data_IF_368058345075
#
_entry.id   IF_368058345075
#
_cell.length_a   1.000
_cell.length_b   1.000
_cell.length_c   1.000
_cell.angle_alpha   90.00
_cell.angle_beta   90.00
_cell.angle_gamma   90.00
#
_symmetry.space_group_name_H-M   'P 1'
#
loop_
_entity.id
_entity.type
_entity.pdbx_description
1 polymer ?
#
# COMPACT_ATOMS: atom_id res chain seq x y z
N UNK A 1 2.11 69.98 47.61
CA UNK A 1 1.99 70.09 46.26
C UNK A 1 2.96 68.90 45.88
N UNK A 2 2.95 67.55 46.13
CA UNK A 2 4.13 66.54 45.94
C UNK A 2 3.62 65.01 45.48
N UNK A 3 2.62 65.01 45.72
CA UNK A 3 1.51 63.98 45.65
C UNK A 3 0.73 63.36 44.13
N UNK A 4 0.90 64.56 42.76
CA UNK A 4 -0.07 64.17 41.76
C UNK A 4 1.23 63.75 41.12
N UNK A 5 2.52 63.70 40.87
CA UNK A 5 3.80 63.88 40.11
C UNK A 5 4.08 62.12 39.99
N UNK A 6 4.10 61.71 41.28
CA UNK A 6 4.35 60.12 40.95
C UNK A 6 3.65 59.01 40.91
N UNK A 7 2.09 59.60 40.43
CA UNK A 7 1.36 58.74 40.21
C UNK A 7 0.94 58.47 38.61
N UNK A 8 1.12 59.90 38.14
CA UNK A 8 1.16 60.09 36.18
C UNK A 8 2.34 58.92 35.68
N UNK A 9 3.71 58.85 36.58
CA UNK A 9 4.58 58.02 35.98
C UNK A 9 4.55 56.81 36.04
N UNK A 10 3.64 55.88 36.76
CA UNK A 10 3.28 54.93 36.86
C UNK A 10 2.29 54.47 36.13
N UNK A 11 1.63 55.59 35.71
CA UNK A 11 0.32 55.19 34.38
C UNK A 11 1.25 54.71 32.79
N UNK A 12 2.34 55.82 32.71
CA UNK A 12 2.82 55.72 31.67
C UNK A 12 3.90 54.99 31.34
N UNK A 13 4.35 54.08 32.51
CA UNK A 13 5.19 53.03 32.77
C UNK A 13 4.39 51.37 32.22
N UNK A 14 3.36 51.72 32.46
CA UNK A 14 2.11 50.39 32.58
C UNK A 14 1.74 50.40 31.47
N UNK A 15 1.40 51.09 30.49
CA UNK A 15 1.14 51.25 28.99
C UNK A 15 1.92 50.54 28.68
N UNK A 16 3.01 51.14 28.71
CA UNK A 16 4.32 50.95 27.88
C UNK A 16 4.96 49.40 27.74
N UNK A 17 4.56 48.80 28.98
CA UNK A 17 4.80 47.52 29.39
C UNK A 17 3.98 46.59 28.50
N UNK A 18 2.61 46.92 28.71
CA UNK A 18 1.18 46.26 27.84
C UNK A 18 1.89 46.15 26.32
N UNK A 19 1.80 47.43 25.97
CA UNK A 19 2.00 47.44 24.62
C UNK A 19 3.29 46.21 24.08
N UNK A 20 4.24 46.44 24.54
CA UNK A 20 5.05 45.72 23.97
C UNK A 20 4.71 44.12 24.04
N UNK A 21 4.11 43.86 25.54
CA UNK A 21 3.94 42.65 25.48
C UNK A 21 2.47 42.14 24.56
N UNK A 22 1.77 43.31 24.27
CA UNK A 22 0.40 42.57 22.78
C UNK A 22 1.01 42.47 21.91
N UNK A 23 1.86 43.17 21.83
CA UNK A 23 2.77 43.52 20.34
C UNK A 23 4.01 41.44 20.38
N UNK A 24 4.47 41.42 20.96
CA UNK A 24 5.19 39.96 21.06
C UNK A 24 4.22 38.78 20.99
N UNK A 25 2.84 39.41 21.73
CA UNK A 25 1.59 38.23 21.60
C UNK A 25 0.87 38.07 19.91
N UNK A 26 1.13 39.23 19.35
CA UNK A 26 0.36 39.23 18.10
C UNK A 26 1.31 38.79 17.06
N UNK A 27 2.99 38.82 17.27
CA UNK A 27 3.73 38.24 16.08
C UNK A 27 3.45 36.71 16.74
N UNK A 28 3.60 36.35 17.71
CA UNK A 28 3.43 34.52 17.74
C UNK A 28 2.07 34.14 17.32
N UNK A 29 1.01 35.02 16.79
CA UNK A 29 -0.38 34.36 16.58
C UNK A 29 -0.31 34.22 15.05
N UNK A 30 0.18 34.79 14.13
CA UNK A 30 0.41 34.15 12.89
C UNK A 30 1.46 33.34 11.89
N UNK A 31 1.68 32.66 12.88
CA UNK A 31 2.27 31.12 12.12
C UNK A 31 1.51 30.29 12.58
N UNK A 32 0.41 30.06 11.55
CA UNK A 32 -0.63 28.80 11.61
C UNK A 32 0.56 28.13 10.42
N UNK A 33 1.16 27.21 10.54
CA UNK A 33 1.51 26.25 9.89
C UNK A 33 -0.11 26.16 8.53
N UNK A 34 0.03 26.81 7.05
CA UNK A 34 -0.85 26.31 6.11
C UNK A 34 -1.10 24.56 6.25
N UNK A 35 -2.16 24.47 6.78
CA UNK A 35 -2.74 23.27 6.81
C UNK A 35 -2.94 22.94 5.24
N UNK A 36 -1.89 22.09 5.09
CA UNK A 36 -1.49 21.73 3.44
C UNK A 36 -2.42 20.30 3.34
N UNK A 37 -2.56 19.81 2.77
CA UNK A 37 -3.66 18.68 2.75
C UNK A 37 -2.80 17.68 2.28
N UNK A 38 -2.52 16.40 2.82
CA UNK A 38 -1.96 15.30 2.48
C UNK A 38 -2.49 14.63 1.49
N UNK A 39 -2.26 13.91 0.51
CA UNK A 39 -2.90 12.51 -0.29
C UNK A 39 -4.20 12.31 0.52
N UNK A 40 -5.12 12.02 0.19
CA UNK A 40 -6.77 11.54 0.57
C UNK A 40 -6.82 10.38 0.11
N UNK A 41 -7.38 8.82 0.57
CA UNK A 41 -7.35 7.62 -0.62
C UNK A 41 -9.23 8.00 -0.59
N UNK A 42 -9.50 8.14 -1.89
CA UNK A 42 -10.78 8.19 -2.05
C UNK A 42 -11.53 6.92 -2.37
N UNK A 43 -10.67 6.14 -2.95
CA UNK A 43 -11.42 4.77 -3.43
C UNK A 43 -10.34 3.37 -3.53
N UNK A 44 -10.56 2.05 -3.03
CA UNK A 44 -9.56 1.54 -3.22
C UNK A 44 -10.66 0.07 -3.95
N UNK A 45 -9.78 -1.02 -4.58
CA UNK A 45 -10.21 -2.08 -4.80
C UNK A 45 -9.32 -3.27 -4.50
N UNK A 46 -9.33 -4.34 -4.82
CA UNK A 46 -8.81 -5.74 -5.06
C UNK A 46 -9.74 -6.80 -6.02
N UNK A 47 -8.80 -7.24 -6.27
CA UNK A 47 -9.15 -8.54 -7.48
C UNK A 47 -8.25 -9.63 -6.91
N UNK A 48 -8.86 -10.56 -6.51
CA UNK A 48 -7.78 -12.02 -5.77
C UNK A 48 -8.75 -12.86 -6.54
N UNK A 49 -7.96 -13.64 -7.58
CA UNK A 49 -8.11 -14.46 -8.68
C UNK A 49 -9.87 -14.67 -8.87
N UNK A 50 -10.33 -13.43 -9.26
CA UNK A 50 -11.74 -13.45 -9.44
C UNK A 50 -12.61 -12.56 -8.37
N UNK A 51 -12.06 -13.18 -7.45
CA UNK A 51 -12.86 -12.21 -6.21
C UNK A 51 -12.81 -10.92 -6.05
N UNK A 52 -13.51 -10.55 -6.08
CA UNK A 52 -14.03 -8.74 -6.08
C UNK A 52 -14.29 -8.03 -4.19
N UNK A 53 -13.02 -7.06 -4.06
CA UNK A 53 -13.10 -6.85 -2.46
C UNK A 53 -12.92 -5.30 -3.09
N UNK A 54 -14.01 -4.45 -2.54
CA UNK A 54 -14.21 -3.27 -2.69
C UNK A 54 -14.90 -2.20 -1.17
N UNK A 55 -13.96 -0.84 -1.58
CA UNK A 55 -14.59 -0.33 0.03
C UNK A 55 -15.87 0.43 -0.35
N UNK A 56 -16.95 0.37 0.70
CA UNK A 56 -16.32 0.23 1.75
C UNK A 56 -16.21 -1.35 2.90
N UNK A 57 -16.60 -2.07 1.51
CA UNK A 57 -16.17 -3.49 2.05
C UNK A 57 -15.06 -4.13 2.76
N UNK A 58 -15.13 -5.08 3.59
CA UNK A 58 -13.79 -5.62 4.56
C UNK A 58 -13.14 -6.08 3.10
N UNK A 59 -11.56 -5.98 3.92
CA UNK A 59 -10.68 -6.78 2.69
C UNK A 59 -10.41 -8.14 3.53
N UNK A 60 -10.19 -9.02 2.49
CA UNK A 60 -10.20 -10.46 3.11
C UNK A 60 -8.84 -10.60 4.46
N UNK A 61 -9.31 -12.02 4.93
CA UNK A 61 -8.41 -12.17 6.08
C UNK A 61 -7.67 -12.53 6.14
N UNK A 62 -6.79 -12.84 4.84
CA UNK A 62 -5.23 -13.20 4.28
C UNK A 62 -4.96 -11.80 4.26
N UNK A 63 -5.17 -10.60 4.09
CA UNK A 63 -4.64 -9.14 3.76
C UNK A 63 -4.23 -9.03 5.59
N UNK A 64 -3.33 -8.29 5.67
CA UNK A 64 -2.65 -7.46 7.16
C UNK A 64 -2.72 -6.30 6.69
N UNK A 65 -2.94 -5.42 6.77
CA UNK A 65 -3.74 -4.04 6.80
C UNK A 65 -3.43 -3.02 7.66
N UNK A 66 -2.76 -3.72 9.25
CA UNK A 66 -2.17 -3.21 10.34
C UNK A 66 -1.35 -1.84 10.16
N UNK A 67 -0.39 -2.29 8.94
CA UNK A 67 0.28 -0.96 8.11
C UNK A 67 -0.15 0.10 7.38
N UNK A 68 -1.35 0.30 7.21
CA UNK A 68 -2.13 0.75 6.13
C UNK A 68 -2.91 1.50 6.60
N UNK A 69 -2.76 2.79 6.16
CA UNK A 69 -3.53 4.02 6.88
C UNK A 69 -5.16 3.87 5.18
N UNK A 70 -6.47 3.88 6.01
CA UNK A 70 -7.40 4.11 4.55
C UNK A 70 -7.88 5.41 4.74
N UNK A 71 -7.28 6.20 5.43
CA UNK A 71 -7.57 7.73 5.43
C UNK A 71 -6.85 7.98 4.29
N UNK A 72 -5.56 8.02 4.54
CA UNK A 72 -4.53 8.45 3.46
C UNK A 72 -3.88 7.69 2.35
N UNK A 73 -4.33 6.35 2.44
CA UNK A 73 -3.81 5.86 1.18
C UNK A 73 -2.23 5.20 1.15
N UNK A 74 -1.49 5.61 2.02
CA UNK A 74 -0.19 5.39 2.54
C UNK A 74 -0.20 4.12 3.68
N UNK A 75 0.94 3.76 3.62
CA UNK A 75 1.74 2.57 4.40
C UNK A 75 1.98 0.91 3.65
N UNK A 76 1.56 0.13 3.91
CA UNK A 76 1.99 -1.30 3.80
C UNK A 76 0.83 -2.04 4.06
N UNK A 77 0.03 -2.81 2.78
CA UNK A 77 -0.46 -3.92 3.03
C UNK A 77 0.02 -5.61 2.49
N UNK A 78 0.23 -6.34 3.42
CA UNK A 78 1.16 -7.63 3.03
C UNK A 78 -0.40 -8.81 3.27
N UNK A 79 -0.29 -9.17 1.57
CA UNK A 79 -0.99 -10.48 1.15
C UNK A 79 0.00 -11.64 1.53
N UNK A 80 -0.87 -12.76 2.19
CA UNK A 80 -0.22 -13.91 2.58
C UNK A 80 -0.93 -15.02 1.94
N UNK A 81 -0.86 -15.47 0.16
CA UNK A 81 -1.93 -15.87 0.05
C UNK A 81 -1.42 -17.44 -0.22
N UNK A 82 -2.09 -18.32 0.11
CA UNK A 82 -2.53 -19.88 0.08
C UNK A 82 -3.06 -20.65 -0.03
N UNK A 83 -3.34 -20.75 -1.56
CA UNK A 83 -4.91 -21.30 -2.35
C UNK A 83 -4.63 -23.06 -1.71
N UNK A 84 -3.47 -23.65 -1.39
CA UNK A 84 -3.46 -24.72 -1.14
C UNK A 84 -3.18 -26.05 -2.46
N UNK A 85 -3.95 -25.37 -3.66
CA UNK A 85 -3.46 -26.41 -4.56
C UNK A 85 -2.63 -25.58 -5.63
N UNK A 86 -2.28 -26.24 -6.55
CA UNK A 86 -1.20 -25.83 -7.70
C UNK A 86 -1.78 -24.94 -8.80
N UNK A 87 -1.36 -24.25 -9.42
CA UNK A 87 -1.94 -23.19 -10.06
C UNK A 87 -1.47 -21.81 -10.58
N UNK A 88 -2.65 -21.54 -11.64
CA UNK A 88 -2.14 -19.89 -12.01
C UNK A 88 -3.32 -18.98 -11.20
N UNK A 89 -2.81 -18.07 -10.74
CA UNK A 89 -3.22 -16.84 -9.77
C UNK A 89 -2.63 -15.65 -10.18
N UNK A 90 -4.10 -14.49 -9.87
CA UNK A 90 -3.88 -13.51 -9.65
C UNK A 90 -4.09 -12.70 -8.81
N UNK A 91 -3.53 -11.52 -8.54
CA UNK A 91 -4.08 -10.80 -7.72
C UNK A 91 -3.86 -9.27 -7.71
N UNK A 92 -4.41 -8.43 -8.04
CA UNK A 92 -4.63 -6.78 -8.57
C UNK A 92 -5.64 -5.88 -7.15
N UNK A 93 -4.91 -4.90 -7.34
CA UNK A 93 -5.11 -3.57 -6.29
C UNK A 93 -4.95 -2.65 -6.94
N UNK A 94 -6.18 -1.64 -6.44
CA UNK A 94 -6.18 -0.22 -6.89
C UNK A 94 -6.07 0.99 -5.91
N UNK A 95 -5.69 1.48 -5.89
CA UNK A 95 -6.23 2.91 -5.45
C UNK A 95 -6.67 4.31 -6.01
N UNK A 96 -7.27 4.62 -5.54
CA UNK A 96 -7.61 6.23 -5.93
C UNK A 96 -7.70 7.30 -4.93
N UNK A 97 -6.33 8.09 -5.40
CA UNK A 97 -5.96 8.95 -3.98
C UNK A 97 -6.48 10.42 -4.91
N UNK A 98 -6.61 11.65 -4.03
CA UNK A 98 -6.98 12.81 -4.27
C UNK A 98 -6.11 13.57 -3.51
N UNK A 99 -5.65 14.80 -4.54
CA UNK A 99 -4.91 15.72 -3.60
C UNK A 99 -5.60 17.41 -3.82
N UNK A 100 -5.52 17.52 -2.24
CA UNK A 100 -6.24 19.24 -2.56
C UNK A 100 -8.10 19.32 -3.33
N UNK A 101 -8.51 18.47 -3.69
CA UNK A 101 -9.66 18.00 -4.27
C UNK A 101 -10.83 19.12 -4.09
N UNK A 102 -10.83 19.64 -2.62
CA UNK A 102 -11.94 20.97 -2.66
C UNK A 102 -11.48 22.30 -2.99
N UNK A 103 -10.46 22.12 -3.26
CA UNK A 103 -9.60 23.49 -3.67
C UNK A 103 -9.20 23.76 -5.02
N UNK A 104 -8.55 22.26 -5.46
CA UNK A 104 -7.61 22.02 -6.76
C UNK A 104 -8.36 21.45 -7.65
N UNK A 105 -9.42 20.95 -7.17
CA UNK A 105 -10.29 19.82 -8.33
C UNK A 105 -9.68 18.46 -8.44
N UNK A 106 -10.06 17.77 -9.05
CA UNK A 106 -9.50 16.27 -8.93
C UNK A 106 -8.90 15.39 -10.59
N UNK A 107 -9.12 16.56 -11.75
CA UNK A 107 -8.99 16.56 -12.72
C UNK A 107 -7.70 16.90 -13.85
N UNK A 108 -7.00 17.22 -12.69
CA UNK A 108 -5.18 18.14 -13.01
C UNK A 108 -4.43 17.44 -12.73
N UNK A 109 -4.75 15.84 -12.47
CA UNK A 109 -3.50 14.75 -11.82
C UNK A 109 -2.79 14.28 -12.83
N UNK A 110 -1.54 13.85 -12.80
CA UNK A 110 -0.62 13.53 -13.31
C UNK A 110 -0.32 11.52 -13.17
N UNK A 111 0.19 11.20 -14.18
CA UNK A 111 0.31 9.61 -13.97
C UNK A 111 1.44 9.28 -14.55
N UNK A 112 2.47 8.32 -13.96
CA UNK A 112 4.03 7.65 -14.97
C UNK A 112 4.41 6.64 -13.99
N UNK A 113 4.35 5.36 -14.95
CA UNK A 113 5.41 4.53 -14.54
C UNK A 113 6.67 4.48 -14.63
N UNK A 114 7.68 3.81 -13.86
CA UNK A 114 9.23 4.05 -13.75
C UNK A 114 9.19 2.70 -13.50
N UNK A 115 10.36 2.54 -14.08
CA UNK A 115 11.07 1.24 -14.11
C UNK A 115 10.65 0.57 -15.02
N UNK A 116 11.25 -0.79 -15.15
CA UNK A 116 10.22 -2.16 -15.40
C UNK A 116 9.50 -3.34 -14.73
N UNK A 117 8.35 -3.55 -15.11
CA UNK A 117 8.21 -4.26 -14.27
C UNK A 117 8.58 -5.74 -13.94
N UNK A 118 8.20 -6.16 -13.17
CA UNK A 118 9.00 -7.45 -12.84
C UNK A 118 8.56 -8.72 -13.32
N UNK A 119 8.68 -10.12 -13.93
CA UNK A 119 8.01 -10.64 -14.04
C UNK A 119 6.85 -11.66 -13.51
N UNK A 120 5.87 -10.96 -14.51
CA UNK A 120 4.36 -11.49 -13.78
C UNK A 120 3.71 -10.17 -12.90
N UNK A 121 4.31 -9.08 -13.14
CA UNK A 121 3.77 -7.87 -12.37
C UNK A 121 3.46 -6.87 -13.52
N UNK A 122 2.25 -6.40 -13.36
CA UNK A 122 1.19 -6.23 -14.08
C UNK A 122 0.82 -4.78 -13.69
N UNK A 123 0.08 -3.55 -14.44
CA UNK A 123 0.22 -2.56 -14.04
C UNK A 123 -0.84 -1.46 -14.74
N UNK A 124 -1.48 -0.21 -14.58
CA UNK A 124 -2.28 0.37 -14.97
C UNK A 124 -2.44 2.11 -14.58
N UNK A 125 -2.57 3.02 -15.13
CA UNK A 125 -2.55 4.05 -14.18
C UNK A 125 -4.14 4.86 -15.23
N UNK A 126 -4.65 5.06 -15.27
CA UNK A 126 -6.04 5.60 -16.07
C UNK A 126 -6.90 6.70 -14.76
N UNK A 127 -8.15 7.04 -15.48
CA UNK A 127 -9.45 7.48 -14.39
C UNK A 127 -9.97 6.47 -13.78
N UNK A 128 -10.41 6.68 -12.64
CA UNK A 128 -10.73 5.49 -12.16
C UNK A 128 -11.79 4.78 -12.10
N UNK A 129 -13.03 4.83 -13.73
CA UNK A 129 -14.05 4.74 -13.99
C UNK A 129 -15.19 5.79 -13.82
N UNK A 130 -15.26 6.96 -13.57
CA UNK A 130 -16.34 7.72 -13.72
C UNK A 130 -16.47 8.94 -14.89
N UNK A 131 -15.45 8.59 -15.48
CA UNK A 131 -15.85 9.35 -17.09
C UNK A 131 -15.66 8.35 -17.95
N UNK A 132 -15.68 9.05 -19.25
CA UNK A 132 -15.59 8.34 -20.21
C UNK A 132 -13.95 7.68 -21.06
N UNK A 133 -13.46 7.95 -20.14
CA UNK A 133 -11.48 7.53 -20.83
C UNK A 133 -11.13 6.64 -19.56
N UNK A 134 -10.17 5.28 -20.70
CA UNK A 134 -9.51 4.57 -19.35
C UNK A 134 -10.46 3.47 -19.13
N UNK A 135 -10.06 2.00 -19.10
CA UNK A 135 -10.38 1.03 -18.66
C UNK A 135 -9.84 0.64 -16.99
N UNK A 136 -9.29 1.06 -16.60
CA UNK A 136 -8.26 0.10 -15.52
C UNK A 136 -9.48 -0.01 -14.36
N UNK A 137 -10.91 0.37 -14.08
CA UNK A 137 -12.04 0.08 -13.47
C UNK A 137 -12.46 -1.80 -13.99
N UNK A 138 -12.55 -1.63 -14.68
CA UNK A 138 -12.68 -2.88 -15.65
C UNK A 138 -11.62 -4.09 -15.77
N UNK A 139 -10.72 -3.20 -16.19
CA UNK A 139 -9.33 -4.14 -16.18
C UNK A 139 -9.06 -4.92 -14.58
N UNK A 140 -9.01 -3.82 -13.33
CA UNK A 140 -9.55 -4.28 -12.11
C UNK A 140 -10.64 -5.48 -11.85
N UNK A 141 -11.58 -5.27 -12.13
CA UNK A 141 -12.72 -6.53 -12.30
C UNK A 141 -12.34 -7.50 -13.26
N UNK A 142 -11.83 -7.49 -14.04
CA UNK A 142 -11.39 -8.40 -14.79
C UNK A 142 -10.18 -8.96 -14.13
N UNK A 143 -9.70 -8.45 -13.04
CA UNK A 143 -8.23 -9.04 -12.57
C UNK A 143 -6.89 -9.34 -13.45
N UNK A 144 -7.09 -8.18 -14.71
CA UNK A 144 -6.28 -8.41 -15.76
C UNK A 144 -5.71 -6.50 -15.98
N UNK A 145 -4.66 -6.44 -15.56
CA UNK A 145 -4.46 -5.04 -15.99
C UNK A 145 -3.41 -4.66 -17.38
N UNK A 146 -3.63 -3.75 -18.30
CA UNK A 146 -2.72 -4.27 -19.74
C UNK A 146 -1.32 -3.31 -20.22
N UNK A 147 -1.02 -3.23 -18.80
CA UNK A 147 0.44 -2.55 -18.80
C UNK A 147 0.19 -1.09 -19.73
N UNK A 148 -0.61 -0.23 -19.47
CA UNK A 148 -0.69 1.04 -20.16
C UNK A 148 -1.37 2.26 -19.01
N UNK A 149 -1.09 3.31 -19.79
CA UNK A 149 -1.92 4.66 -18.82
C UNK A 149 -1.61 5.58 -19.24
N UNK A 150 -2.55 6.61 -18.92
CA UNK A 150 -2.55 8.08 -19.52
C UNK A 150 -1.37 9.20 -18.52
N UNK A 151 -0.87 9.70 -19.26
CA UNK A 151 0.07 10.91 -18.62
C UNK A 151 -1.01 11.94 -17.16
N UNK A 152 -2.07 12.36 -17.72
CA UNK A 152 -2.73 13.77 -17.48
C UNK A 152 -3.00 14.90 -18.36
N UNK A 153 -3.29 16.29 -17.98
CA UNK A 153 -4.14 15.85 -17.09
C UNK A 153 -5.27 15.07 -17.05
N UNK A 154 -6.12 14.44 -16.26
CA UNK A 154 -7.26 13.42 -16.04
C UNK A 154 -7.28 13.38 -14.10
N UNK A 155 -8.29 13.09 -14.20
CA UNK A 155 -8.84 12.36 -12.40
C UNK A 155 -7.30 10.55 -13.00
N UNK A 156 -6.77 11.07 -11.78
CA UNK A 156 -5.93 9.64 -12.04
C UNK A 156 -5.68 9.02 -10.84
N UNK A 157 -6.30 7.55 -10.91
CA UNK A 157 -5.76 6.21 -9.99
C UNK A 157 -4.36 5.43 -10.49
N UNK A 158 -4.05 4.81 -9.92
CA UNK A 158 -3.34 3.60 -9.66
C UNK A 158 -3.16 2.11 -9.66
N UNK A 159 -3.20 1.56 -10.57
CA UNK A 159 -3.66 -0.23 -10.00
C UNK A 159 -2.00 -0.85 -10.24
N UNK A 160 -1.74 -1.81 -9.78
CA UNK A 160 -0.47 -3.29 -9.93
C UNK A 160 -1.53 -4.07 -9.02
N UNK A 161 -0.74 -5.03 -10.65
CA UNK A 161 -0.84 -6.50 -10.23
C UNK A 161 -0.09 -7.47 -9.87
N UNK A 162 -0.07 -8.59 -9.57
CA UNK A 162 1.01 -10.00 -9.82
C UNK A 162 -0.19 -11.59 -10.75
N UNK A 163 0.36 -11.76 -12.02
CA UNK A 163 0.18 -12.85 -12.21
C UNK A 163 1.24 -13.96 -11.85
N UNK A 164 1.05 -14.69 -11.00
CA UNK A 164 2.27 -16.06 -10.20
C UNK A 164 1.21 -17.42 -10.75
N UNK A 165 2.67 -18.30 -10.20
CA UNK A 165 2.30 -19.79 -10.68
C UNK A 165 2.81 -20.29 -9.31
N UNK A 166 2.18 -21.21 -8.82
CA UNK A 166 2.37 -21.91 -7.39
C UNK A 166 2.24 -23.38 -7.44
N UNK A 167 2.90 -23.63 -6.62
CA UNK A 167 3.01 -25.28 -6.70
C UNK A 167 2.27 -25.64 -5.53
N UNK A 168 1.77 -26.91 -5.34
CA UNK A 168 0.97 -27.20 -4.33
C UNK A 168 1.45 -27.01 -2.92
N UNK A 169 0.85 -26.70 -1.83
CA UNK A 169 1.72 -25.51 -0.46
C UNK A 169 2.48 -24.79 -0.66
N UNK A 170 2.78 -24.17 -1.97
CA UNK A 170 3.22 -22.56 -1.86
C UNK A 170 2.42 -21.47 -1.45
N UNK A 171 2.85 -20.76 -0.96
CA UNK A 171 2.63 -19.24 -0.35
C UNK A 171 3.19 -18.09 -1.12
N UNK A 172 2.68 -17.44 -1.60
CA UNK A 172 2.95 -16.11 -2.14
C UNK A 172 2.44 -15.32 -0.76
N UNK A 173 3.37 -13.92 -0.51
CA UNK A 173 3.41 -13.05 0.25
C UNK A 173 3.80 -11.91 -0.73
N UNK A 174 2.56 -10.61 -1.01
CA UNK A 174 2.94 -9.82 -1.86
C UNK A 174 2.73 -8.58 -0.46
N UNK A 175 3.45 -7.50 -1.04
CA UNK A 175 3.71 -6.44 -0.24
C UNK A 175 3.50 -5.07 -0.97
N UNK A 176 2.24 -4.63 -0.99
CA UNK A 176 1.49 -3.21 -1.40
C UNK A 176 1.90 -2.59 -0.84
N UNK A 177 2.89 -1.11 -1.28
CA UNK A 177 3.36 0.04 -0.55
C UNK A 177 3.09 0.56 -1.01
N UNK A 178 2.61 1.83 -0.37
CA UNK A 178 2.10 3.59 -1.16
C UNK A 178 2.72 4.15 0.35
N UNK A 179 3.21 5.45 -0.77
CA UNK A 179 4.16 6.53 0.02
C UNK A 179 4.66 7.82 -0.56
N UNK A 180 5.01 8.26 0.06
CA UNK A 180 5.03 10.02 -0.25
C UNK A 180 6.72 10.56 -0.91
N UNK A 181 7.36 8.69 -0.55
CA UNK A 181 8.81 9.05 -1.29
C UNK A 181 8.92 8.17 -2.35
N UNK A 182 9.37 8.50 -3.64
CA UNK A 182 9.80 7.63 -4.71
C UNK A 182 11.17 6.38 -3.83
N UNK A 183 10.45 5.00 -4.33
CA UNK A 183 11.46 3.83 -4.26
C UNK A 183 12.40 4.27 -4.83
N UNK A 184 13.79 3.35 -3.81
CA UNK A 184 14.93 3.78 -4.53
C UNK A 184 15.28 2.74 -5.88
N UNK A 185 14.78 1.96 -6.26
CA UNK A 185 14.57 1.37 -7.29
C UNK A 185 13.35 0.07 -7.05
N UNK A 186 13.91 -0.25 -8.62
CA UNK A 186 12.67 -1.51 -9.10
C UNK A 186 11.20 -0.33 -9.69
N UNK A 187 10.20 -1.39 -10.19
CA UNK A 187 9.07 -0.87 -10.53
C UNK A 187 8.36 0.33 -9.90
N UNK A 188 7.58 1.15 -10.17
CA UNK A 188 6.51 1.87 -9.27
C UNK A 188 5.65 2.51 -9.96
N UNK A 189 4.30 3.24 -9.85
CA UNK A 189 3.76 4.15 -10.26
C UNK A 189 4.17 5.07 -9.58
N UNK A 190 3.56 6.07 -10.05
CA UNK A 190 3.59 7.45 -9.50
C UNK A 190 2.34 8.38 -10.02
N UNK A 191 1.19 9.03 -9.20
CA UNK A 191 0.80 9.89 -8.78
C UNK A 191 0.59 10.89 -8.66
N UNK A 192 0.71 12.33 -9.14
CA UNK A 192 0.78 13.67 -8.89
C UNK A 192 -0.26 14.75 -9.20
N UNK A 193 -0.30 15.59 -8.59
CA UNK A 193 -1.03 17.24 -8.64
C UNK A 193 0.16 18.19 -8.43
N UNK A 194 0.20 19.09 -9.99
CA UNK A 194 1.40 19.86 -9.82
C UNK A 194 1.00 21.20 -9.08
N UNK A 195 -0.60 21.44 -9.04
CA UNK A 195 -1.16 23.10 -8.38
C UNK A 195 -1.56 22.31 -6.71
N UNK A 196 -1.63 21.22 -6.26
CA UNK A 196 -1.31 21.07 -4.88
C UNK A 196 -0.83 21.89 -4.02
N UNK A 197 -0.95 22.14 -2.65
CA UNK A 197 -0.09 22.83 -1.95
C UNK A 197 0.59 21.70 -0.59
N UNK A 198 1.69 20.96 -1.29
CA UNK A 198 2.13 19.98 0.08
C UNK A 198 2.84 19.12 -0.37
N UNK A 199 2.43 17.96 0.02
CA UNK A 199 2.77 16.59 -0.42
C UNK A 199 1.77 16.52 -1.70
N UNK A 200 2.52 16.36 -2.92
CA UNK A 200 1.94 16.51 -3.92
C UNK A 200 1.53 15.43 -4.71
N UNK A 201 2.61 14.12 -4.30
CA UNK A 201 2.83 13.12 -4.94
C UNK A 201 2.48 11.66 -4.25
N UNK A 202 2.18 10.54 -4.71
CA UNK A 202 1.93 9.51 -4.26
C UNK A 202 2.85 8.54 -4.88
N UNK A 203 3.46 7.55 -4.47
CA UNK A 203 4.32 6.33 -5.44
C UNK A 203 3.86 5.09 -4.57
N UNK A 204 3.28 4.23 -6.00
CA UNK A 204 3.12 3.18 -5.58
C UNK A 204 4.18 1.78 -6.12
N UNK A 205 4.25 1.10 -5.26
CA UNK A 205 4.86 -0.20 -5.23
C UNK A 205 4.79 -1.37 -4.64
N UNK A 206 5.12 -2.32 -5.40
CA UNK A 206 4.73 -3.89 -5.07
C UNK A 206 5.80 -4.68 -5.29
N UNK A 207 6.25 -6.12 -4.46
CA UNK A 207 7.09 -7.40 -4.97
C UNK A 207 5.79 -8.04 -4.19
N UNK A 208 6.55 -9.30 -4.51
CA UNK A 208 5.97 -10.96 -4.21
C UNK A 208 7.47 -11.49 -3.90
N UNK A 209 7.12 -12.52 -3.02
CA UNK A 209 7.83 -13.67 -2.77
C UNK A 209 6.95 -15.05 -2.92
N UNK A 210 8.22 -15.96 -3.23
CA UNK A 210 6.93 -17.34 -2.86
C UNK A 210 8.06 -18.36 -2.24
N UNK A 211 7.57 -18.97 -1.42
CA UNK A 211 7.78 -19.89 -0.52
C UNK A 211 6.81 -20.72 0.13
N UNK A 212 7.58 -22.05 0.20
CA UNK A 212 6.96 -23.35 0.53
C UNK A 212 7.13 -24.49 -0.50
N UNK A 213 6.27 -25.28 -0.86
CA UNK A 213 6.47 -26.08 -1.94
C UNK A 213 7.38 -27.45 -1.41
N UNK A 214 6.92 -28.14 -0.42
CA UNK A 214 7.02 -29.58 0.07
C UNK A 214 6.99 -30.48 -1.52
N UNK A 215 7.78 -31.01 -1.94
CA UNK A 215 7.36 -32.40 -2.54
C UNK A 215 6.94 -33.53 -2.02
N UNK A 216 5.78 -33.26 -1.71
CA UNK A 216 5.33 -35.00 -1.23
C UNK A 216 6.17 -36.14 -2.02
N UNK A 217 6.83 -35.65 -1.20
CA UNK A 217 7.97 -37.67 -1.45
C UNK A 217 7.23 -38.51 -0.25
N UNK A 218 6.61 -39.06 -0.95
CA UNK A 218 5.81 -40.41 0.23
C UNK A 218 7.17 -40.63 0.85
N UNK A 219 7.31 -40.66 1.96
CA UNK A 219 8.16 -40.96 3.17
C UNK A 219 8.26 -42.61 2.35
N UNK A 220 9.89 -42.76 2.28
CA UNK A 220 10.45 -44.41 1.81
C UNK A 220 9.98 -44.96 2.12
N UNK A 221 9.14 -45.82 1.55
CA UNK A 221 9.00 -46.85 2.31
C UNK A 221 10.17 -47.54 2.75
N UNK A 222 11.45 -47.65 2.46
CA UNK A 222 12.56 -47.93 2.81
C UNK A 222 13.06 -48.30 4.18
N UNK A 223 12.15 -47.13 5.15
CA UNK A 223 11.72 -47.58 6.67
C UNK A 223 10.95 -48.93 6.97
N UNK A 224 9.89 -49.26 6.69
CA UNK A 224 9.21 -50.48 6.44
C UNK A 224 9.88 -51.20 5.95
N UNK A 225 10.69 -51.21 4.83
CA UNK A 225 11.07 -52.48 4.33
C UNK A 225 12.45 -52.92 5.00
N UNK A 226 13.47 -51.67 5.55
CA UNK A 226 14.31 -52.02 6.81
C UNK A 226 13.76 -52.78 7.57
N UNK A 227 12.64 -52.17 8.19
CA UNK A 227 12.29 -52.94 9.42
C UNK A 227 11.72 -53.91 9.13
N UNK A 228 10.97 -54.24 8.22
CA UNK A 228 10.61 -56.00 7.75
C UNK A 228 11.83 -56.68 7.23
N UNK A 229 12.79 -56.04 6.82
CA UNK A 229 14.41 -56.57 6.34
C UNK A 229 14.48 -57.26 7.83
N UNK A 230 14.69 -56.44 8.78
CA UNK A 230 15.17 -56.52 10.15
C UNK A 230 14.69 -57.44 10.47
N UNK A 231 13.22 -57.69 10.59
CA UNK A 231 12.48 -59.33 11.35
C UNK A 231 12.67 -60.21 10.40
N UNK A 232 13.25 -60.14 9.65
CA UNK A 232 12.98 -61.22 8.74
C UNK A 232 14.16 -61.92 8.56
N UNK A 233 15.01 -61.51 9.07
CA UNK A 233 16.33 -62.19 9.36
C UNK A 233 16.38 -62.08 10.84
N UNK A 234 15.85 -61.81 11.94
CA UNK A 234 15.65 -62.20 12.96
C UNK A 234 14.85 -63.41 13.11
N UNK A 235 13.87 -63.55 12.21
CA UNK A 235 13.47 -64.75 12.29
C UNK A 235 14.02 -65.90 11.94
N UNK A 236 15.06 -65.50 11.14
CA UNK A 236 15.54 -66.68 10.14
C UNK A 236 16.79 -67.14 11.39
N UNK A 237 17.38 -66.20 11.99
CA UNK A 237 18.21 -66.67 12.83
C UNK A 237 17.40 -67.43 13.93
N UNK A 238 16.36 -67.12 14.32
CA UNK A 238 15.65 -68.18 15.57
C UNK A 238 15.68 -69.02 15.13
N UNK A 239 15.36 -69.81 13.62
CA UNK A 239 15.25 -71.07 12.77
C UNK A 239 16.66 -71.83 12.90
N UNK A 240 17.41 -71.17 12.58
CA UNK A 240 18.71 -71.83 12.52
C UNK A 240 19.49 -72.67 13.76
N UNK A 241 19.27 -71.99 14.70
CA UNK A 241 19.55 -72.42 16.45
C UNK A 241 18.93 -73.32 17.08
N UNK A 242 17.40 -73.54 16.69
CA UNK A 242 16.57 -74.80 17.37
C UNK A 242 16.95 -75.83 16.19
#
# INVERSE_FOLDING_TARGET
MAFASARVDKEARMTRGYRRLLLLLLCFACVSPWAHADPGLFDWGFNVNGGIYWNPGPTPAFFNTAGFDFTTGLGTITITFQPGGAGAYSVVSFFDHEFDAAINTYFNEFGQANGSPAAGQTWEIDEPGYALVGDIYDNVLAGALDNTGITGPEDISMALGWNMILAEDEIATINMMLSLTPPAGGFYLAQWDPESTGNNAVYFSSNVSITGGGTNVPEPATFTLLGLGIVALAVRRRRVRA
#
